data_IF_713483215810
#
_entry.id   IF_713483215810
#
_cell.length_a   1.000
_cell.length_b   1.000
_cell.length_c   1.000
_cell.angle_alpha   90.00
_cell.angle_beta   90.00
_cell.angle_gamma   90.00
#
_symmetry.space_group_name_H-M   'P 1'
#
loop_
_entity.id
_entity.type
_entity.pdbx_description
1 polymer ?
#
# COMPACT_ATOMS: atom_id res chain seq x y z
N UNK A 1 -51.10 -6.01 16.50
CA UNK A 1 -50.51 -7.02 15.40
C UNK A 1 -49.20 -6.78 15.61
N UNK A 2 -47.94 -7.39 16.72
CA UNK A 2 -46.65 -6.70 17.16
C UNK A 2 -45.71 -7.03 16.01
N UNK A 3 -45.24 -6.01 15.54
CA UNK A 3 -43.89 -6.12 14.62
C UNK A 3 -42.96 -6.72 15.34
N UNK A 4 -42.27 -7.85 15.82
CA UNK A 4 -41.03 -8.29 16.16
C UNK A 4 -39.70 -8.01 15.09
N UNK A 5 -39.31 -6.67 15.55
CA UNK A 5 -38.25 -6.60 15.21
C UNK A 5 -36.47 -7.70 15.48
N UNK A 6 -36.07 -8.37 15.11
CA UNK A 6 -35.09 -9.21 15.71
C UNK A 6 -33.57 -8.74 15.37
N UNK A 7 -33.15 -7.87 16.20
CA UNK A 7 -31.75 -7.60 16.27
C UNK A 7 -30.91 -8.43 15.63
N UNK A 8 -30.57 -8.56 14.41
CA UNK A 8 -29.33 -9.36 14.06
C UNK A 8 -27.73 -9.08 14.85
N UNK A 9 -27.62 -9.89 15.40
CA UNK A 9 -26.15 -9.58 15.82
C UNK A 9 -25.07 -9.33 15.07
N UNK A 10 -23.92 -8.61 15.03
CA UNK A 10 -23.06 -8.43 14.03
C UNK A 10 -21.49 -9.04 14.77
N UNK A 11 -21.25 -10.14 14.71
CA UNK A 11 -20.17 -10.72 15.29
C UNK A 11 -18.98 -10.48 13.83
N UNK A 12 -18.88 -9.47 14.45
CA UNK A 12 -16.71 -8.98 13.96
C UNK A 12 -15.61 -9.86 14.40
N UNK A 13 -15.60 -11.05 13.87
CA UNK A 13 -14.55 -12.01 13.97
C UNK A 13 -13.32 -11.13 13.25
N UNK A 14 -13.25 -9.64 13.93
CA UNK A 14 -11.91 -9.26 13.99
C UNK A 14 -10.15 -10.44 14.15
N UNK A 15 -10.13 -11.23 13.17
CA UNK A 15 -9.25 -12.05 13.02
C UNK A 15 -7.95 -11.00 13.43
N UNK A 16 -7.16 -11.18 14.25
CA UNK A 16 -6.05 -10.49 14.40
C UNK A 16 -5.26 -11.94 14.33
N UNK A 17 -4.31 -12.20 13.14
CA UNK A 17 -3.75 -13.53 12.51
C UNK A 17 -2.46 -12.60 13.11
N UNK A 18 -2.24 -12.65 14.05
CA UNK A 18 -1.01 -12.95 14.89
C UNK A 18 -0.14 -14.10 13.84
N UNK A 19 0.63 -13.44 12.72
CA UNK A 19 1.91 -14.21 11.88
C UNK A 19 2.40 -14.60 12.35
N UNK A 20 3.13 -15.47 13.25
CA UNK A 20 4.48 -16.15 14.00
C UNK A 20 4.70 -16.43 12.28
N UNK A 21 6.28 -15.61 12.55
CA UNK A 21 7.11 -15.48 11.23
C UNK A 21 8.59 -16.27 12.46
N UNK A 22 8.09 -17.20 12.50
CA UNK A 22 10.01 -17.66 12.46
C UNK A 22 11.60 -16.57 11.95
N UNK A 23 12.61 -17.09 12.97
CA UNK A 23 13.21 -15.92 13.07
C UNK A 23 14.38 -16.70 12.25
N UNK A 24 14.20 -16.22 10.80
CA UNK A 24 15.29 -16.01 9.97
C UNK A 24 16.12 -15.06 10.18
N UNK A 25 17.34 -15.00 10.20
CA UNK A 25 18.11 -13.98 10.48
C UNK A 25 17.19 -12.84 9.15
N UNK A 26 16.90 -11.79 10.12
CA UNK A 26 16.60 -10.30 9.29
C UNK A 26 17.37 -10.06 8.17
N UNK A 27 17.67 -10.08 6.82
CA UNK A 27 18.59 -9.97 5.68
C UNK A 27 18.32 -8.35 6.07
N UNK A 28 19.63 -7.43 6.41
CA UNK A 28 19.23 -6.71 6.44
C UNK A 28 19.61 -5.53 4.95
N UNK A 29 19.06 -4.36 4.87
CA UNK A 29 19.10 -3.86 3.65
C UNK A 29 20.34 -3.92 3.06
N UNK A 30 21.09 -3.79 1.94
CA UNK A 30 21.77 -3.97 1.58
C UNK A 30 22.38 -2.57 0.48
N UNK A 31 21.88 -1.58 1.23
CA UNK A 31 21.80 -0.03 0.79
C UNK A 31 23.93 0.46 1.34
N UNK A 32 24.37 0.52 0.67
CA UNK A 32 25.83 1.01 0.73
C UNK A 32 26.25 1.86 0.98
N UNK A 33 25.37 3.54 0.98
CA UNK A 33 25.62 5.08 1.74
C UNK A 33 25.97 5.09 3.16
N UNK A 34 24.49 4.28 3.35
CA UNK A 34 23.99 4.31 5.14
C UNK A 34 23.86 2.44 5.34
N UNK A 35 24.28 2.35 6.38
CA UNK A 35 23.78 1.03 6.96
C UNK A 35 22.18 0.87 7.37
N UNK A 36 21.51 0.27 6.77
CA UNK A 36 19.99 0.09 6.99
C UNK A 36 19.36 -1.26 7.46
N UNK A 37 18.92 -0.72 8.99
CA UNK A 37 18.60 -1.98 9.55
C UNK A 37 17.50 -2.47 9.51
N UNK A 38 16.37 -2.03 8.28
CA UNK A 38 15.29 -2.57 7.86
C UNK A 38 15.10 -3.88 7.35
N UNK A 39 14.22 -4.55 7.39
CA UNK A 39 13.47 -6.16 6.60
C UNK A 39 13.81 -5.66 5.88
N UNK A 40 14.55 -6.26 4.54
CA UNK A 40 14.60 -7.12 3.43
C UNK A 40 13.04 -7.41 2.90
N UNK A 41 13.05 -6.71 1.61
CA UNK A 41 11.87 -7.46 0.87
C UNK A 41 12.32 -8.85 0.59
N UNK A 42 11.45 -9.79 0.40
CA UNK A 42 11.16 -10.94 -0.21
C UNK A 42 11.53 -10.82 -1.44
N UNK A 43 12.71 -11.34 -2.21
CA UNK A 43 12.84 -11.51 -3.67
C UNK A 43 14.47 -9.87 -3.64
N UNK A 44 14.64 -9.28 -2.90
CA UNK A 44 15.44 -8.51 -2.86
C UNK A 44 16.36 -8.36 -2.66
N UNK A 45 17.40 -7.71 -2.79
CA UNK A 45 18.41 -6.51 -1.60
C UNK A 45 17.96 -5.56 -0.47
N UNK A 46 17.06 -4.54 -1.10
CA UNK A 46 16.75 -3.59 -0.37
C UNK A 46 15.18 -3.87 0.81
N UNK A 47 15.19 -2.61 1.40
CA UNK A 47 14.00 -2.65 2.13
C UNK A 47 13.26 -1.90 1.29
N UNK A 48 11.79 -1.83 1.73
CA UNK A 48 10.55 -1.02 1.05
C UNK A 48 10.97 0.49 1.08
N UNK A 49 11.62 1.24 1.27
CA UNK A 49 12.17 2.51 1.44
C UNK A 49 13.47 2.65 0.19
N UNK A 50 14.29 1.73 -0.10
CA UNK A 50 15.98 1.69 -0.79
C UNK A 50 14.76 1.35 -2.03
N UNK A 51 14.04 0.25 -2.24
CA UNK A 51 13.51 -0.46 -3.21
C UNK A 51 13.82 0.59 -4.38
N UNK A 52 13.35 1.74 -4.08
CA UNK A 52 13.11 2.61 -5.66
C UNK A 52 14.72 3.05 -5.53
N UNK A 53 15.75 2.72 -5.58
CA UNK A 53 16.87 2.90 -6.09
C UNK A 53 17.19 1.76 -6.50
N UNK A 54 16.86 0.19 -6.47
CA UNK A 54 17.22 -0.55 -7.54
C UNK A 54 16.20 -0.57 -8.91
N UNK A 55 17.23 -0.57 -9.69
CA UNK A 55 16.80 -0.16 -11.20
C UNK A 55 16.28 -1.85 -11.49
N UNK A 56 16.33 -2.81 -10.71
CA UNK A 56 16.06 -4.56 -11.61
C UNK A 56 14.59 -4.32 -10.69
N UNK A 57 14.42 -3.47 -9.66
CA UNK A 57 13.24 -3.56 -9.25
C UNK A 57 11.84 -3.21 -9.93
N UNK A 58 10.42 -3.91 -9.51
CA UNK A 58 9.40 -3.47 -10.51
C UNK A 58 8.81 -2.12 -9.42
N UNK A 59 9.53 -1.40 -8.91
CA UNK A 59 9.20 -0.24 -7.80
C UNK A 59 9.47 1.29 -8.87
N UNK A 60 8.67 1.97 -8.40
CA UNK A 60 8.58 3.36 -8.69
C UNK A 60 8.18 4.16 -7.60
N UNK A 61 8.73 5.56 -7.48
CA UNK A 61 7.85 6.45 -6.76
C UNK A 61 6.76 6.60 -7.04
N UNK A 62 5.84 6.87 -6.01
CA UNK A 62 4.11 7.23 -6.20
C UNK A 62 4.09 8.50 -6.94
N UNK A 63 3.33 8.66 -8.08
CA UNK A 63 3.18 9.97 -9.07
C UNK A 63 2.05 10.54 -8.11
N UNK A 64 1.58 10.42 -7.26
CA UNK A 64 0.62 11.32 -6.94
C UNK A 64 1.32 12.51 -6.32
N UNK A 65 1.18 13.79 -6.32
CA UNK A 65 1.50 15.13 -6.15
C UNK A 65 0.31 15.44 -5.27
N UNK A 66 0.92 16.32 -4.07
CA UNK A 66 0.20 16.69 -2.82
C UNK A 66 -0.13 18.19 -3.59
N UNK A 67 -1.22 18.69 -3.77
CA UNK A 67 -1.97 20.02 -3.96
C UNK A 67 -1.76 21.15 -3.54
N UNK A 68 -1.36 20.64 -2.28
CA UNK A 68 -0.89 21.38 -1.32
C UNK A 68 0.21 22.15 -1.42
N UNK A 69 1.33 21.11 -1.84
CA UNK A 69 2.83 21.76 -1.84
C UNK A 69 3.63 21.38 -3.10
N UNK A 70 2.94 21.02 -3.99
CA UNK A 70 3.32 19.95 -5.23
C UNK A 70 4.26 19.48 -5.16
N UNK A 71 4.11 18.28 -3.83
CA UNK A 71 5.68 17.48 -3.20
C UNK A 71 4.95 16.25 -3.73
N UNK A 72 5.68 14.98 -4.52
CA UNK A 72 5.36 14.17 -5.27
C UNK A 72 5.68 13.21 -3.60
N UNK A 73 4.66 11.98 -3.83
CA UNK A 73 4.81 10.77 -2.76
C UNK A 73 6.30 10.17 -2.24
N UNK A 74 6.92 9.86 -1.70
CA UNK A 74 8.20 9.21 -1.81
C UNK A 74 7.38 7.46 -1.41
N UNK A 75 6.79 7.35 -1.62
CA UNK A 75 6.16 6.12 -0.98
C UNK A 75 6.65 5.22 -2.12
N UNK A 76 6.74 3.99 -2.35
CA UNK A 76 6.98 3.04 -3.56
C UNK A 76 5.56 2.73 -3.47
N UNK A 77 5.51 2.50 -5.03
CA UNK A 77 4.29 2.05 -5.71
C UNK A 77 5.12 0.68 -6.70
N UNK A 78 4.03 0.07 -6.43
CA UNK A 78 4.24 -1.52 -7.36
C UNK A 78 4.59 -0.94 -8.85
N UNK A 79 5.18 -1.31 -9.67
CA UNK A 79 5.35 -0.96 -11.43
C UNK A 79 4.34 -2.08 -11.72
N UNK A 80 3.02 -1.59 -12.01
CA UNK A 80 1.88 -2.35 -12.86
C UNK A 80 2.51 -2.50 -14.49
N UNK A 81 2.08 -3.23 -14.79
CA UNK A 81 2.89 -3.99 -16.41
C UNK A 81 2.19 -3.30 -17.21
N UNK A 82 1.10 -1.97 -16.94
CA UNK A 82 0.44 -1.17 -17.71
C UNK A 82 1.38 0.65 -17.84
N UNK A 83 1.77 0.85 -18.81
CA UNK A 83 2.67 1.90 -18.71
C UNK A 83 1.89 3.47 -17.17
N UNK A 84 0.61 2.76 -16.66
CA UNK A 84 0.31 3.86 -15.79
C UNK A 84 1.13 4.75 -14.20
N UNK A 85 1.13 5.86 -13.92
CA UNK A 85 1.45 6.01 -13.17
C UNK A 85 1.33 5.44 -11.70
N UNK A 86 2.05 4.03 -11.21
CA UNK A 86 2.04 3.36 -10.10
C UNK A 86 1.67 4.77 -8.86
N UNK A 87 0.73 4.45 -8.02
CA UNK A 87 0.65 5.02 -6.73
C UNK A 87 0.60 4.24 -5.30
N UNK A 88 1.04 4.61 -4.16
CA UNK A 88 1.13 3.94 -3.00
C UNK A 88 -0.12 3.10 -3.01
N UNK A 89 -0.17 2.11 -1.60
CA UNK A 89 -1.57 1.54 -1.44
C UNK A 89 -2.53 3.10 -1.08
N UNK A 90 -2.01 3.45 -0.11
CA UNK A 90 -2.96 4.69 0.39
C UNK A 90 -3.13 5.67 -0.68
N UNK A 91 -2.56 6.37 -1.49
CA UNK A 91 -3.33 6.94 -2.91
C UNK A 91 -3.98 6.20 -4.06
N UNK A 92 -3.94 5.21 -3.74
CA UNK A 92 -4.28 4.10 -4.71
C UNK A 92 -5.75 3.66 -4.32
N UNK A 93 -5.86 3.72 -2.65
CA UNK A 93 -7.34 3.82 -2.28
C UNK A 93 -8.00 5.22 -2.53
N UNK A 94 -6.95 6.30 -1.98
CA UNK A 94 -7.92 7.75 -1.94
C UNK A 94 -8.45 8.19 -3.36
N UNK A 95 -7.66 7.46 -4.41
CA UNK A 95 -7.56 7.72 -5.92
C UNK A 95 -9.21 7.04 -6.62
N UNK A 96 -8.93 5.59 -5.91
CA UNK A 96 -10.26 4.85 -6.03
C UNK A 96 -11.80 5.26 -5.26
N UNK A 97 -11.61 5.55 -4.21
CA UNK A 97 -12.65 6.36 -3.58
C UNK A 97 -13.30 7.64 -3.75
N UNK A 98 -12.34 8.40 -4.76
CA UNK A 98 -12.76 9.38 -5.53
C UNK A 98 -13.22 9.90 -6.65
N UNK A 99 -13.01 8.32 -7.43
CA UNK A 99 -13.66 7.92 -8.41
C UNK A 99 -15.45 7.15 -8.46
N UNK A 100 -14.96 6.18 -7.25
CA UNK A 100 -16.22 6.05 -6.67
C UNK A 100 -17.29 7.09 -6.49
N UNK A 101 -16.93 8.14 -6.00
CA UNK A 101 -17.95 9.40 -5.73
C UNK A 101 -18.20 9.91 -7.00
N UNK A 102 -17.43 10.12 -8.13
CA UNK A 102 -17.65 10.52 -9.42
C UNK A 102 -18.79 9.50 -9.82
N UNK A 103 -18.81 8.41 -9.54
CA UNK A 103 -19.31 7.57 -10.36
C UNK A 103 -21.01 7.42 -10.14
N UNK A 104 -20.73 7.55 -8.50
CA UNK A 104 -22.29 7.78 -7.79
C UNK A 104 -22.85 9.03 -8.24
N UNK A 105 -22.16 10.47 -8.72
CA UNK A 105 -23.07 11.37 -9.17
C UNK A 105 -23.49 10.96 -10.36
N UNK A 106 -23.16 10.11 -11.04
CA UNK A 106 -23.38 9.62 -12.68
C UNK A 106 -24.12 8.42 -12.95
N UNK A 107 -25.28 9.04 -12.35
CA UNK A 107 -26.79 8.05 -12.81
C UNK A 107 -27.66 8.68 -13.78
N UNK A 108 -27.55 7.61 -15.43
CA UNK A 108 -28.40 8.12 -16.29
C UNK A 108 -29.90 7.91 -15.87
#
# INVERSE_FOLDING_TARGET
>A
MIRQQKSQQINTTASTKKLNSSKQPIETCAYQPRICTQPVLEQYDYCIKHILEDKNAPFKPCGYAYPINNKRCLLPAQRGDKKDIGYCPLHMWKTQMKRQRSMSKYVP
#
